data_IF_888843091256
#
_entry.id   IF_888843091256
#
_cell.length_a   1.000
_cell.length_b   1.000
_cell.length_c   1.000
_cell.angle_alpha   90.00
_cell.angle_beta   90.00
_cell.angle_gamma   90.00
#
_symmetry.space_group_name_H-M   'P 1'
#
loop_
_entity.id
_entity.type
_entity.pdbx_description
1 polymer ?
#
# COMPACT_ATOMS: atom_id res chain seq x y z
N UNK A 1 14.18 -8.00 -4.03
CA UNK A 1 14.61 -6.64 -3.44
C UNK A 1 13.67 -6.02 -3.71
N UNK A 2 12.28 -5.44 -3.85
CA UNK A 2 11.06 -4.48 -4.13
C UNK A 2 10.19 -5.18 -2.91
N UNK A 3 10.02 -6.44 -2.98
CA UNK A 3 9.38 -7.37 -1.60
C UNK A 3 9.46 -6.97 -0.53
N UNK A 4 11.40 -7.12 -0.20
CA UNK A 4 12.40 -7.05 1.03
C UNK A 4 12.08 -5.78 1.56
N UNK A 5 12.72 -4.73 0.58
CA UNK A 5 12.31 -3.17 1.01
C UNK A 5 11.13 -3.03 1.46
N UNK A 6 10.12 -3.24 0.80
CA UNK A 6 8.57 -2.91 1.32
C UNK A 6 8.32 -3.07 2.70
N UNK A 7 8.00 -4.67 2.98
CA UNK A 7 8.20 -5.87 4.24
C UNK A 7 9.06 -4.76 5.25
N UNK A 8 10.48 -4.78 5.32
CA UNK A 8 11.24 -4.53 5.85
C UNK A 8 11.40 -3.30 6.43
N UNK A 9 10.91 -2.12 5.31
CA UNK A 9 10.86 -0.92 6.02
C UNK A 9 9.72 -0.66 6.63
N UNK A 10 8.35 -1.61 6.82
CA UNK A 10 7.42 -1.12 7.24
C UNK A 10 7.72 -1.94 8.66
N UNK A 11 8.45 -2.49 8.59
CA UNK A 11 8.70 -3.63 10.25
C UNK A 11 9.58 -2.21 10.94
N UNK A 12 10.58 -1.59 10.22
CA UNK A 12 11.47 -1.04 11.01
C UNK A 12 10.84 0.68 11.26
N UNK A 13 9.70 0.72 10.64
CA UNK A 13 9.15 1.87 11.02
C UNK A 13 7.82 1.51 11.95
N UNK A 14 7.53 0.68 11.98
CA UNK A 14 6.63 0.20 13.36
C UNK A 14 7.45 0.37 14.38
N UNK A 15 8.88 -0.62 14.89
CA UNK A 15 10.33 -0.49 15.76
C UNK A 15 10.34 1.26 15.99
N UNK A 16 10.25 1.63 15.07
CA UNK A 16 10.85 3.18 15.46
C UNK A 16 9.60 3.86 15.88
N UNK A 17 8.30 3.66 15.64
CA UNK A 17 6.92 4.09 16.07
C UNK A 17 6.76 3.68 17.49
N UNK A 18 7.19 2.41 18.05
CA UNK A 18 7.14 1.78 19.10
C UNK A 18 8.53 2.57 20.24
N UNK A 19 9.36 2.47 20.04
CA UNK A 19 10.64 3.59 20.57
C UNK A 19 10.27 5.11 20.46
N UNK A 20 9.56 5.88 20.21
CA UNK A 20 9.35 7.02 20.02
C UNK A 20 8.87 7.10 21.73
N UNK A 21 8.87 8.36 22.22
CA UNK A 21 8.35 9.01 23.57
C UNK A 21 6.53 8.96 23.15
N UNK A 22 6.35 9.13 22.91
CA UNK A 22 4.96 9.39 21.88
C UNK A 22 4.65 9.35 20.19
N UNK A 23 3.86 8.12 19.67
CA UNK A 23 3.51 7.92 18.45
C UNK A 23 1.81 8.61 18.52
N UNK A 24 2.10 9.54 17.86
CA UNK A 24 0.18 10.07 17.74
C UNK A 24 -0.68 10.04 16.65
N UNK A 25 0.34 9.25 15.84
CA UNK A 25 -0.35 8.28 14.56
C UNK A 25 0.81 7.84 13.73
N UNK A 26 0.50 6.60 13.51
CA UNK A 26 1.46 5.62 11.91
C UNK A 26 -0.14 6.10 11.20
N UNK A 27 0.24 6.61 9.80
CA UNK A 27 -0.84 6.55 8.21
C UNK A 27 0.44 5.42 7.66
N UNK A 28 -0.17 4.62 7.00
CA UNK A 28 0.56 3.76 6.09
C UNK A 28 0.01 3.59 5.03
N UNK A 29 0.40 3.82 3.78
CA UNK A 29 0.16 3.80 2.53
C UNK A 29 0.24 2.84 2.06
N UNK A 30 -0.60 1.83 1.75
CA UNK A 30 -0.80 0.50 0.49
C UNK A 30 -0.94 1.00 -0.63
N UNK A 31 -1.77 0.49 -1.33
CA UNK A 31 -2.51 0.03 -2.33
C UNK A 31 -4.34 0.08 -2.59
N UNK A 32 -5.13 -0.10 -3.20
CA UNK A 32 -6.42 -0.50 -3.62
C UNK A 32 -6.28 -1.62 -3.78
N UNK A 33 -4.97 -2.18 -4.78
CA UNK A 33 -4.71 -3.49 -5.49
C UNK A 33 -3.85 -4.26 -4.29
N UNK A 34 -3.74 -4.29 -3.04
CA UNK A 34 -3.45 -4.66 -2.05
C UNK A 34 -4.70 -6.28 -1.86
N UNK A 35 -5.64 -6.51 -2.31
CA UNK A 35 -6.22 -7.71 -2.35
C UNK A 35 -7.04 -7.67 -3.99
N UNK A 36 -6.23 -7.72 -4.92
CA UNK A 36 -6.51 -7.81 -6.08
C UNK A 36 -6.24 -9.14 -6.65
N UNK A 37 -5.63 -10.32 -5.56
CA UNK A 37 -5.90 -11.68 -5.73
C UNK A 37 -7.30 -12.04 -5.65
N UNK A 38 -8.07 -11.59 -5.27
CA UNK A 38 -9.31 -11.87 -5.00
C UNK A 38 -10.36 -11.41 -5.59
N UNK A 39 -11.48 -12.00 -6.13
CA UNK A 39 -12.58 -12.31 -7.25
C UNK A 39 -13.31 -11.72 -6.24
N UNK A 40 -13.80 -11.58 -5.28
CA UNK A 40 -15.02 -10.85 -4.65
C UNK A 40 -15.05 -9.08 -4.46
N UNK A 41 -15.89 -8.51 -4.07
CA UNK A 41 -16.06 -7.09 -3.63
C UNK A 41 -14.97 -6.96 -2.54
N UNK A 42 -13.89 -5.90 -2.40
CA UNK A 42 -13.32 -5.57 -1.31
C UNK A 42 -13.88 -4.76 0.00
N UNK A 43 -13.95 -5.50 0.71
CA UNK A 43 -14.14 -4.20 2.28
C UNK A 43 -12.78 -3.88 2.65
N UNK A 44 -13.20 -2.59 3.58
CA UNK A 44 -12.27 -2.41 4.55
C UNK A 44 -11.86 -2.70 5.76
N UNK A 45 -10.97 -3.93 5.78
CA UNK A 45 -10.68 -4.85 6.38
C UNK A 45 -9.20 -5.13 6.05
N UNK A 46 -8.61 -5.89 7.02
CA UNK A 46 -7.19 -6.55 6.83
C UNK A 46 -7.67 -7.98 6.23
N UNK A 47 -7.02 -8.39 5.55
CA UNK A 47 -7.04 -10.07 4.77
C UNK A 47 -6.51 -10.50 5.14
N UNK A 48 -6.46 -11.55 5.83
CA UNK A 48 -4.95 -12.34 6.65
C UNK A 48 -4.64 -13.17 5.53
N UNK A 49 -3.44 -13.68 5.40
CA UNK A 49 -2.66 -14.06 4.73
C UNK A 49 -2.51 -15.56 5.31
N UNK A 50 -2.16 -16.50 4.59
CA UNK A 50 -2.47 -18.22 5.27
C UNK A 50 -1.15 -18.37 6.36
N UNK A 51 -0.34 -17.58 6.24
CA UNK A 51 0.68 -17.47 6.78
C UNK A 51 1.42 -16.57 7.77
N UNK A 52 1.33 -15.87 9.14
CA UNK A 52 1.84 -14.76 9.71
C UNK A 52 2.77 -13.66 8.55
N UNK A 53 2.22 -12.55 9.05
CA UNK A 53 3.84 -12.01 8.09
C UNK A 53 4.65 -11.43 8.45
N UNK A 54 4.69 -12.07 10.02
CA UNK A 54 6.15 -12.11 10.59
C UNK A 54 6.93 -13.55 10.01
N UNK A 55 6.81 -14.43 9.44
CA UNK A 55 7.01 -15.69 8.88
C UNK A 55 7.61 -15.02 7.27
N UNK A 56 6.96 -14.40 6.50
CA UNK A 56 7.69 -13.42 5.31
C UNK A 56 8.97 -12.81 5.63
N UNK A 57 8.79 -11.85 6.72
CA UNK A 57 9.44 -11.11 7.08
C UNK A 57 11.02 -11.46 7.38
N UNK A 58 11.00 -13.10 8.15
CA UNK A 58 12.48 -13.82 8.44
C UNK A 58 12.79 -14.44 7.15
N UNK A 59 12.07 -14.56 6.20
CA UNK A 59 12.56 -15.68 5.50
C UNK A 59 13.10 -14.14 4.18
N UNK A 60 12.78 -12.89 4.21
CA UNK A 60 12.98 -11.99 3.06
C UNK A 60 14.23 -11.84 4.11
N UNK A 61 14.64 -11.75 5.18
CA UNK A 61 16.04 -11.36 6.16
C UNK A 61 16.79 -12.20 6.02
N UNK A 62 16.37 -13.57 5.96
CA UNK A 62 17.54 -14.70 6.02
C UNK A 62 18.05 -14.54 4.54
N UNK A 63 17.26 -13.89 3.45
CA UNK A 63 17.66 -14.23 2.16
C UNK A 63 17.40 -15.89 1.23
N UNK A 64 16.33 -16.42 2.32
CA UNK A 64 15.91 -17.79 1.91
C UNK A 64 14.89 -17.76 0.60
N UNK A 65 14.89 -17.83 -0.96
CA UNK A 65 14.39 -16.98 -1.43
C UNK A 65 13.36 -18.22 -2.02
N UNK A 66 13.88 -19.25 -1.89
CA UNK A 66 13.15 -20.76 -2.49
C UNK A 66 12.06 -21.61 -1.62
N UNK A 67 12.15 -21.11 -0.13
CA UNK A 67 11.22 -21.17 0.90
C UNK A 67 10.30 -19.86 0.66
N UNK A 68 10.50 -18.51 0.43
CA UNK A 68 9.50 -17.73 0.09
C UNK A 68 8.62 -17.80 -0.93
N UNK A 69 9.35 -18.30 -1.98
CA UNK A 69 8.75 -18.84 -3.52
C UNK A 69 7.95 -19.88 -3.08
N UNK A 70 7.79 -20.39 -2.23
CA UNK A 70 6.97 -21.76 -2.32
C UNK A 70 6.18 -21.21 -1.17
N UNK A 71 5.94 -20.67 -0.17
CA UNK A 71 4.76 -20.16 0.47
C UNK A 71 4.16 -18.82 0.12
N UNK A 72 4.76 -17.98 -1.10
CA UNK A 72 4.17 -17.35 -1.89
C UNK A 72 3.31 -17.97 -3.02
N UNK A 73 3.61 -18.96 -3.33
CA UNK A 73 2.89 -20.35 -4.70
C UNK A 73 1.28 -20.77 -3.83
N UNK A 74 1.37 -20.82 -2.22
CA UNK A 74 0.43 -21.67 -1.58
C UNK A 74 -0.56 -20.32 -0.99
N UNK A 75 0.20 -18.92 -1.50
CA UNK A 75 -1.06 -17.87 -1.17
C UNK A 75 -2.04 -18.05 -2.39
N UNK A 76 -2.72 -18.60 -2.38
CA UNK A 76 -3.94 -18.66 -3.65
C UNK A 76 -5.33 -17.98 -2.74
N UNK A 77 -5.57 -17.29 -4.10
CA UNK A 77 -5.72 -16.57 -4.77
C UNK A 77 -4.04 -15.85 -5.18
N UNK A 78 -2.82 -15.98 -6.47
CA UNK A 78 -2.11 -15.38 -5.88
C UNK A 78 -2.13 -13.63 -6.70
N UNK A 79 -0.99 -13.25 -6.10
CA UNK A 79 -1.20 -11.92 -6.86
C UNK A 79 -0.63 -11.65 -7.80
N UNK A 80 -0.82 -10.67 -8.77
CA UNK A 80 -0.79 -10.37 -10.02
C UNK A 80 1.04 -9.87 -10.26
N UNK A 81 1.78 -9.31 -9.03
CA UNK A 81 3.00 -8.62 -8.53
C UNK A 81 3.36 -8.91 -7.75
N UNK A 82 4.67 -9.11 -7.40
CA UNK A 82 5.61 -8.65 -5.82
C UNK A 82 4.87 -7.34 -5.44
N UNK A 83 4.76 -6.48 -5.97
CA UNK A 83 4.49 -5.02 -5.04
C UNK A 83 2.71 -5.15 -4.75
N UNK A 84 2.07 -5.54 -4.98
CA UNK A 84 0.69 -5.69 -4.73
C UNK A 84 0.68 -6.78 -3.20
N UNK A 85 1.69 -8.03 -3.31
CA UNK A 85 1.85 -9.08 -2.70
C UNK A 85 2.50 -8.41 -0.96
N UNK A 86 3.70 -7.57 -1.82
CA UNK A 86 4.13 -6.42 -0.40
C UNK A 86 3.16 -5.55 0.47
N UNK A 87 2.33 -4.85 -0.26
CA UNK A 87 1.59 -4.28 0.42
C UNK A 87 0.86 -5.17 1.25
N UNK A 88 0.21 -6.42 0.39
CA UNK A 88 -0.55 -7.27 1.69
C UNK A 88 -0.01 -7.56 2.35
N UNK A 89 1.72 -7.99 2.88
CA UNK A 89 2.10 -8.51 3.62
C UNK A 89 2.31 -7.74 5.11
N UNK A 90 2.64 -6.27 4.49
CA UNK A 90 2.91 -5.32 5.60
C UNK A 90 2.11 -4.61 5.80
N UNK A 91 0.43 -4.90 5.10
CA UNK A 91 -1.11 -4.33 6.02
C UNK A 91 -1.19 -5.39 7.01
N UNK A 92 -0.56 -7.24 6.82
CA UNK A 92 -0.78 -8.16 7.81
C UNK A 92 0.50 -7.63 9.25
N UNK A 93 1.67 -6.60 8.86
CA UNK A 93 2.74 -6.78 9.53
C UNK A 93 1.96 -5.84 10.91
N UNK A 94 1.71 -4.63 10.08
CA UNK A 94 0.78 -3.83 11.13
C UNK A 94 -0.31 -4.17 11.87
N UNK A 95 -0.96 -5.07 11.13
CA UNK A 95 -1.91 -6.01 12.54
C UNK A 95 -1.32 -6.45 13.27
N UNK A 96 -0.56 -6.91 12.88
CA UNK A 96 0.30 -8.32 14.14
C UNK A 96 1.58 -7.54 15.02
N UNK A 97 2.23 -6.59 14.45
CA UNK A 97 2.99 -5.36 15.33
C UNK A 97 2.71 -4.22 15.66
N UNK A 98 1.64 -3.53 15.33
CA UNK A 98 1.57 -2.56 15.25
C UNK A 98 0.32 -2.35 16.12
N UNK A 99 -0.52 -3.26 16.64
CA UNK A 99 -2.09 -3.17 17.21
C UNK A 99 -2.21 -1.98 18.38
N UNK A 100 -0.83 -1.68 19.09
CA UNK A 100 -0.94 -0.70 20.53
C UNK A 100 -0.56 0.64 20.03
N UNK A 101 -0.09 0.53 18.52
CA UNK A 101 -0.03 1.89 18.13
C UNK A 101 -1.25 2.62 16.81
N UNK A 102 -1.50 3.88 17.31
CA UNK A 102 -2.79 4.42 16.35
C UNK A 102 -2.49 4.36 14.97
N UNK A 103 -3.21 3.26 14.51
CA UNK A 103 -2.68 2.99 12.88
C UNK A 103 -4.02 3.33 11.69
N UNK A 104 -4.09 3.93 10.40
CA UNK A 104 -4.70 3.98 9.59
C UNK A 104 -3.71 3.22 8.14
N UNK A 105 -4.47 2.90 7.45
CA UNK A 105 -4.58 2.39 6.55
C UNK A 105 -4.77 2.97 5.18
N UNK A 106 -4.32 3.27 4.05
CA UNK A 106 -4.61 4.12 3.16
C UNK A 106 -4.25 3.49 1.93
N UNK A 107 -5.50 2.85 1.14
CA UNK A 107 -5.50 2.07 0.03
C UNK A 107 -5.97 2.65 -1.82
N UNK A 108 -4.95 3.89 -1.74
CA UNK A 108 -5.07 4.74 -3.28
C UNK A 108 -5.20 3.58 -4.14
N UNK A 109 -5.71 3.94 -5.39
CA UNK A 109 -6.04 3.51 -6.73
C UNK A 109 -4.37 4.09 -7.43
N UNK A 110 -4.69 3.78 -8.43
CA UNK A 110 -3.14 4.61 -9.63
C UNK A 110 -2.97 6.22 -9.55
N UNK A 111 -1.64 6.22 -8.79
CA UNK A 111 -2.08 8.16 -8.25
C UNK A 111 -1.56 8.88 -9.68
N UNK A 112 -2.36 9.56 -9.92
CA UNK A 112 -2.29 10.43 -10.98
C UNK A 112 -1.59 12.22 -10.47
N UNK A 113 -1.72 13.39 -11.37
CA UNK A 113 -1.01 13.93 -11.32
C UNK A 113 -1.61 15.08 -9.87
N UNK A 114 -1.48 16.16 -10.01
CA UNK A 114 -1.92 16.75 -9.11
C UNK A 114 -3.95 17.33 -9.94
N UNK A 115 -4.54 17.69 -9.06
CA UNK A 115 -6.03 18.69 -9.57
C UNK A 115 -5.36 20.03 -9.05
N UNK A 116 -5.69 20.39 -7.85
CA UNK A 116 -5.99 21.56 -7.65
C UNK A 116 -4.88 22.03 -6.59
N UNK A 117 -4.24 21.39 -6.42
CA UNK A 117 -2.96 22.27 -5.26
C UNK A 117 -1.72 20.91 -4.58
N UNK A 118 -0.54 21.59 -4.28
CA UNK A 118 -0.47 23.14 -4.74
C UNK A 118 -0.40 23.69 -5.91
N UNK A 119 0.00 22.68 -6.78
CA UNK A 119 0.28 23.11 -8.14
C UNK A 119 -0.93 22.56 -9.50
N UNK A 120 -1.77 22.80 -9.84
CA UNK A 120 -2.97 22.24 -10.90
C UNK A 120 -1.77 21.28 -12.47
N UNK A 121 -1.88 20.38 -12.18
CA UNK A 121 -1.74 19.71 -13.37
C UNK A 121 -0.08 19.59 -13.36
N UNK A 122 0.91 19.40 -11.86
CA UNK A 122 1.88 19.12 -11.65
C UNK A 122 2.28 17.48 -11.86
N UNK A 123 3.15 17.11 -12.83
CA UNK A 123 3.78 15.97 -12.73
C UNK A 123 5.00 16.17 -11.95
N UNK A 124 5.26 14.64 -11.02
CA UNK A 124 6.63 14.59 -10.79
C UNK A 124 7.51 13.72 -11.74
N UNK A 125 8.79 14.24 -12.04
CA UNK A 125 9.50 13.95 -13.50
C UNK A 125 9.75 12.78 -13.79
N UNK A 126 9.07 11.65 -12.95
CA UNK A 126 9.30 9.95 -12.98
C UNK A 126 8.13 9.25 -12.76
N UNK A 127 7.05 10.18 -12.72
CA UNK A 127 5.63 9.37 -12.53
C UNK A 127 5.36 8.54 -13.91
N UNK A 128 5.26 7.23 -13.59
CA UNK A 128 4.67 5.88 -14.80
C UNK A 128 3.86 6.71 -15.58
N UNK A 129 2.55 6.98 -14.91
CA UNK A 129 1.07 7.35 -15.39
C UNK A 129 1.46 8.45 -16.64
N UNK A 130 2.55 9.64 -16.24
CA UNK A 130 3.02 11.22 -16.72
C UNK A 130 3.65 10.36 -17.97
N UNK A 131 4.73 9.39 -17.86
CA UNK A 131 4.98 9.01 -18.55
C UNK A 131 4.51 8.43 -20.07
N UNK A 132 3.45 7.83 -19.63
CA UNK A 132 2.53 6.96 -20.53
C UNK A 132 1.70 8.45 -21.00
N UNK A 133 1.22 9.28 -21.12
CA UNK A 133 0.74 10.03 -21.22
C UNK A 133 1.16 11.06 -22.25
N UNK A 134 2.83 11.21 -21.60
CA UNK A 134 3.86 12.14 -22.57
C UNK A 134 4.53 11.21 -23.73
N UNK A 135 4.09 9.71 -23.72
CA UNK A 135 4.37 8.56 -24.63
C UNK A 135 3.47 9.31 -25.55
N UNK A 136 2.23 9.01 -25.59
CA UNK A 136 1.34 9.30 -26.35
C UNK A 136 1.13 10.54 -27.09
N UNK A 137 1.46 11.86 -25.69
CA UNK A 137 1.39 13.60 -26.21
C UNK A 137 2.63 13.46 -27.45
N UNK A 138 3.99 12.50 -27.69
CA UNK A 138 4.94 12.47 -28.31
C UNK A 138 4.55 11.55 -29.62
N UNK A 139 3.47 10.64 -30.09
CA UNK A 139 3.47 9.67 -30.66
C UNK A 139 4.55 8.81 -30.83
N UNK A 140 5.21 8.57 -29.87
CA UNK A 140 5.81 7.08 -29.66
C UNK A 140 5.25 5.99 -28.95
N UNK A 141 4.20 6.25 -28.28
CA UNK A 141 3.16 4.87 -28.07
C UNK A 141 1.99 5.27 -28.67
N UNK A 142 1.09 4.33 -29.12
CA UNK A 142 0.55 4.88 -30.38
C UNK A 142 -1.32 3.65 -29.45
N UNK A 143 -0.95 2.63 -29.22
CA UNK A 143 -1.78 1.57 -28.73
C UNK A 143 -1.49 1.55 -27.33
N UNK A 144 -2.48 1.29 -25.93
CA UNK A 144 -2.11 1.01 -24.59
C UNK A 144 -2.99 -0.47 -25.02
N UNK A 145 -2.43 -1.53 -24.76
CA UNK A 145 -3.42 -3.10 -24.63
C UNK A 145 -4.14 -3.19 -23.24
N UNK A 146 -5.23 -3.24 -23.11
CA UNK A 146 -6.03 -3.45 -22.16
C UNK A 146 -7.62 -4.32 -22.58
N UNK A 147 -7.96 -4.70 -21.53
CA UNK A 147 -9.23 -5.68 -21.53
C UNK A 147 -10.35 -4.49 -21.32
N UNK A 148 -11.60 -4.99 -21.96
CA UNK A 148 -12.56 -3.98 -22.15
C UNK A 148 -13.35 -4.27 -20.31
N UNK A 149 -13.20 -5.00 -19.86
CA UNK A 149 -13.77 -5.54 -18.97
C UNK A 149 -12.70 -4.96 -17.17
N UNK A 150 -11.91 -4.66 -18.10
CA UNK A 150 -10.96 -3.87 -16.60
C UNK A 150 -11.11 -2.26 -16.40
N UNK A 151 -11.29 -2.17 -14.87
CA UNK A 151 -11.59 -0.59 -14.82
C UNK A 151 -9.30 -0.28 -14.29
N UNK A 152 -9.44 0.97 -14.86
CA UNK A 152 -8.67 1.80 -14.35
C UNK A 152 -8.47 2.84 -13.77
N UNK A 153 -8.75 2.79 -12.00
CA UNK A 153 -9.16 3.85 -11.50
C UNK A 153 -7.70 4.49 -10.97
N UNK A 154 -7.67 6.03 -11.10
CA UNK A 154 -6.90 7.28 -11.28
C UNK A 154 -7.46 7.68 -9.93
N UNK A 155 -6.38 7.80 -9.02
CA UNK A 155 -6.80 9.11 -8.00
C UNK A 155 -5.33 10.51 -7.81
N UNK A 156 -6.18 11.45 -7.77
CA UNK A 156 -5.07 12.59 -8.09
C UNK A 156 -4.16 12.60 -6.63
N UNK A 157 -2.87 12.82 -6.62
CA UNK A 157 -1.81 13.10 -5.79
C UNK A 157 -2.48 14.04 -4.22
N UNK A 158 -3.15 14.81 -4.59
CA UNK A 158 -3.25 16.02 -3.55
C UNK A 158 -4.42 15.44 -2.91
N UNK A 159 -5.63 14.68 -3.24
CA UNK A 159 -6.77 14.52 -2.96
C UNK A 159 -5.81 13.26 -1.73
N UNK A 160 -5.07 12.09 -2.24
CA UNK A 160 -4.38 11.16 -1.18
C UNK A 160 -3.75 11.95 -0.31
N UNK A 161 -2.90 12.78 -0.43
CA UNK A 161 -1.64 13.94 0.36
C UNK A 161 -2.93 14.17 1.04
N UNK A 162 -4.04 14.84 1.00
CA UNK A 162 -4.75 15.45 2.05
C UNK A 162 -5.88 13.85 2.76
N UNK A 163 -5.81 13.18 2.17
CA UNK A 163 -5.84 11.94 3.31
C UNK A 163 -5.43 11.51 4.17
N UNK A 164 -3.79 11.63 3.92
CA UNK A 164 -3.27 11.18 4.91
C UNK A 164 -3.47 12.41 6.29
N UNK A 165 -3.28 13.52 6.29
CA UNK A 165 -3.48 14.41 6.92
C UNK A 165 -4.82 14.49 7.98
N UNK A 166 -5.74 13.78 6.99
CA UNK A 166 -7.16 13.61 7.67
C UNK A 166 -7.61 12.43 8.06
N UNK A 167 -6.67 11.19 7.99
CA UNK A 167 -6.56 10.10 8.48
C UNK A 167 -6.01 10.24 9.71
N UNK A 168 -4.96 10.99 9.75
CA UNK A 168 -3.63 11.19 10.79
C UNK A 168 -4.68 11.91 12.13
N UNK A 169 -5.56 13.07 11.85
CA UNK A 169 -6.26 13.63 12.67
C UNK A 169 -7.51 12.99 13.21
N UNK A 170 -8.23 11.93 12.50
CA UNK A 170 -9.50 11.35 12.58
C UNK A 170 -8.81 10.19 13.99
N UNK A 171 -7.85 9.91 13.62
CA UNK A 171 -7.15 8.71 14.53
C UNK A 171 -7.41 8.74 15.97
N UNK A 172 -8.21 8.01 16.64
CA UNK A 172 -8.57 8.67 18.21
C UNK A 172 -7.26 8.88 18.82
N UNK A 173 -7.68 10.24 19.64
CA UNK A 173 -6.35 10.88 20.46
C UNK A 173 -7.10 10.24 21.71
N UNK A 174 -6.05 9.37 22.33
CA UNK A 174 -6.10 8.98 23.60
C UNK A 174 -6.79 9.77 24.48
N UNK A 175 -7.91 10.49 25.03
CA UNK A 175 -8.63 10.52 25.66
C UNK A 175 -9.22 9.20 26.20
N UNK A 176 -9.55 8.63 27.13
CA UNK A 176 -10.19 7.67 27.57
C UNK A 176 -11.72 7.42 26.91
N UNK A 177 -12.25 6.25 26.34
CA UNK A 177 -13.56 5.99 26.15
C UNK A 177 -14.06 6.15 24.50
N UNK A 178 -14.11 3.93 24.43
CA UNK A 178 -15.11 4.23 23.17
C UNK A 178 -15.75 5.25 22.32
N UNK A 179 -15.30 4.75 21.24
CA UNK A 179 -16.31 4.98 20.35
C UNK A 179 -15.65 4.07 18.61
N UNK A 180 -16.61 3.48 18.60
CA UNK A 180 -15.88 2.86 17.19
C UNK A 180 -16.89 3.17 16.32
N UNK A 181 -16.09 4.00 14.88
CA UNK A 181 -17.15 3.92 13.82
C UNK A 181 -16.61 3.16 12.85
#
# INVERSE_FOLDING_TARGET
FLLENNVRATDSIIELCKNLKTCEALVYTSTAYSNCNRKLTIEERIYRLPYPAQRFLELLEKGNDDELMQIASECQPSWPNYYTFSKSISENLIAEKASDIKTAIIRPAVICNVWKGPLPGYAEENSSLAQIFLGFGRGFLRVLEGRDDVHFDLIPVDVIANSHVVAACMLPRTELNHLML
#
